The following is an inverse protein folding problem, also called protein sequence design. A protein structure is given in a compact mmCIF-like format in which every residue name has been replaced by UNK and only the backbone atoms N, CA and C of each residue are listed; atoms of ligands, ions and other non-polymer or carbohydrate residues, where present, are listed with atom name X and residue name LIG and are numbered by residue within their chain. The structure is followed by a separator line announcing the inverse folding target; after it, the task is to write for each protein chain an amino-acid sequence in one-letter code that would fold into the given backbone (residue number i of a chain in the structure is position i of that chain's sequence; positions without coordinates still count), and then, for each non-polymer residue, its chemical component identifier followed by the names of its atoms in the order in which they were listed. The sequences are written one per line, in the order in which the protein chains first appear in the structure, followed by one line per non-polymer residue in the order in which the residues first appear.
data_IF_591094535405
#
_entry.id   IF_591094535405
#
_cell.length_a   1.000
_cell.length_b   1.000
_cell.length_c   1.000
_cell.angle_alpha   90.00
_cell.angle_beta   90.00
_cell.angle_gamma   90.00
#
_symmetry.space_group_name_H-M   'P 1'
#
loop_
_entity.id
_entity.type
_entity.pdbx_description
1 polymer ?
#
# COMPACT_ATOMS: atom_id res chain seq x y z
N UNK A 1 -22.05 4.73 11.01
CA UNK A 1 -21.70 5.53 9.55
C UNK A 1 -19.91 5.18 9.68
N UNK A 2 -19.60 3.83 9.03
CA UNK A 2 -18.05 3.33 8.51
C UNK A 2 -17.93 4.51 7.34
N UNK A 3 -16.33 5.36 7.62
CA UNK A 3 -15.99 5.97 6.63
C UNK A 3 -15.06 5.23 5.32
N UNK A 4 -15.68 5.01 4.65
CA UNK A 4 -14.86 3.91 3.73
C UNK A 4 -13.38 4.97 3.43
N UNK A 5 -12.38 4.69 3.71
CA UNK A 5 -10.94 4.98 3.01
C UNK A 5 -10.15 4.62 1.80
N UNK A 6 -10.61 5.12 1.01
CA UNK A 6 -9.61 4.39 -0.35
C UNK A 6 -8.39 5.55 -1.40
N UNK A 7 -7.64 4.73 -1.20
CA UNK A 7 -6.22 5.94 -1.90
C UNK A 7 -6.01 5.42 -3.34
N UNK A 8 -6.42 5.88 -3.97
CA UNK A 8 -5.52 5.76 -5.33
C UNK A 8 -4.39 6.20 -6.04
N UNK A 9 -3.26 5.73 -5.82
CA UNK A 9 -2.43 6.39 -7.23
C UNK A 9 -1.72 5.44 -8.20
N UNK A 10 -2.69 4.86 -8.71
CA UNK A 10 -2.06 4.11 -9.42
C UNK A 10 -1.81 4.94 -11.10
N UNK A 11 -0.72 4.13 -12.13
CA UNK A 11 -0.35 4.91 -13.28
C UNK A 11 -0.09 6.32 -13.46
N UNK A 12 0.66 6.26 -12.09
CA UNK A 12 2.02 7.75 -11.64
C UNK A 12 3.37 7.09 -12.47
N UNK A 13 4.11 8.30 -12.45
CA UNK A 13 5.25 8.17 -12.41
C UNK A 13 6.07 8.18 -10.80
N UNK A 14 5.21 7.63 -9.28
CA UNK A 14 5.97 7.89 -8.04
C UNK A 14 7.16 6.33 -8.42
N UNK A 15 8.21 7.77 -8.12
CA UNK A 15 9.73 6.91 -7.80
C UNK A 15 10.38 6.04 -6.52
N UNK A 16 10.85 5.55 -6.14
CA UNK A 16 11.56 5.44 -4.52
C UNK A 16 10.47 4.41 -4.24
N UNK A 17 10.77 4.59 -2.57
CA UNK A 17 10.14 3.78 -1.89
C UNK A 17 8.65 4.04 -1.30
N UNK A 18 7.86 2.76 -0.69
CA UNK A 18 6.22 3.08 -0.21
C UNK A 18 6.98 3.19 1.44
N UNK A 19 6.22 4.63 1.51
CA UNK A 19 7.04 5.11 3.17
C UNK A 19 6.12 3.88 4.00
N UNK A 20 6.96 4.11 5.31
CA UNK A 20 6.00 3.55 6.16
C UNK A 20 5.05 3.81 7.00
N UNK A 21 5.02 5.36 6.85
CA UNK A 21 3.86 6.35 7.14
C UNK A 21 2.18 5.59 6.61
N UNK A 22 2.78 4.91 5.46
CA UNK A 22 1.05 3.99 5.03
C UNK A 22 0.30 3.74 6.32
N UNK A 23 0.97 2.73 7.02
CA UNK A 23 0.75 2.00 8.19
C UNK A 23 0.43 2.68 9.25
N UNK A 24 0.22 4.04 9.65
CA UNK A 24 -1.01 4.71 10.27
C UNK A 24 -2.07 5.20 9.61
N UNK A 25 -2.29 5.18 8.52
CA UNK A 25 -3.52 5.32 8.30
C UNK A 25 -4.81 3.82 8.48
N UNK A 26 -5.01 3.80 9.81
CA UNK A 26 -5.59 2.34 10.29
C UNK A 26 -6.85 2.28 9.95
N UNK A 27 -7.56 3.13 8.95
CA UNK A 27 -9.00 3.24 8.40
C UNK A 27 -8.98 3.08 7.00
N UNK A 28 -7.71 2.82 6.56
CA UNK A 28 -7.71 2.75 5.10
C UNK A 28 -8.61 1.71 4.56
N UNK A 29 -9.41 1.22 3.72
CA UNK A 29 -10.02 -0.23 3.16
C UNK A 29 -9.25 -0.57 1.79
N UNK A 30 -8.70 0.36 1.04
CA UNK A 30 -8.19 0.12 -0.47
C UNK A 30 -6.98 0.56 -0.60
N UNK A 31 -5.62 0.14 -0.87
CA UNK A 31 -4.41 0.92 -1.81
C UNK A 31 -4.24 0.46 -2.70
N UNK A 32 -4.34 1.26 -3.51
CA UNK A 32 -3.86 0.57 -5.24
C UNK A 32 -2.56 1.98 -5.17
N UNK A 33 -1.07 1.15 -5.61
CA UNK A 33 -0.23 2.08 -5.98
C UNK A 33 0.13 1.36 -7.43
N UNK A 34 0.03 0.77 -8.10
CA UNK A 34 -0.05 0.01 -9.69
C UNK A 34 0.56 0.31 -10.35
N UNK A 35 1.17 -0.06 -11.31
CA UNK A 35 1.54 1.03 -12.78
C UNK A 35 2.21 2.17 -12.28
N UNK A 36 3.59 2.28 -11.14
CA UNK A 36 4.41 3.46 -10.68
C UNK A 36 5.72 2.98 -11.10
N UNK A 37 6.63 3.86 -10.85
CA UNK A 37 8.41 3.07 -10.74
C UNK A 37 8.71 3.13 -9.17
N UNK A 38 7.94 2.56 -8.29
CA UNK A 38 8.49 2.52 -7.18
C UNK A 38 8.99 1.00 -7.30
N UNK A 39 9.89 0.96 -6.06
CA UNK A 39 10.94 0.12 -5.82
C UNK A 39 11.37 -0.19 -4.16
N UNK A 40 11.86 -0.83 -3.78
CA UNK A 40 12.40 -1.34 -2.61
C UNK A 40 11.86 -2.46 -1.92
N UNK A 41 11.59 -2.88 -0.69
CA UNK A 41 10.67 -4.09 -0.12
C UNK A 41 9.10 -3.47 0.41
N UNK A 42 8.28 -4.26 0.61
CA UNK A 42 7.03 -4.14 1.30
C UNK A 42 7.44 -3.43 2.53
N UNK A 43 6.61 -2.21 2.92
CA UNK A 43 7.05 -1.87 4.40
C UNK A 43 6.03 -3.09 5.32
N UNK A 44 7.29 -3.23 6.48
CA UNK A 44 6.13 -4.23 7.79
C UNK A 44 4.87 -3.50 8.59
N UNK A 45 4.77 -2.02 8.23
CA UNK A 45 3.69 -1.39 8.90
C UNK A 45 2.64 -1.40 8.06
N UNK A 46 2.37 -2.00 7.52
CA UNK A 46 1.24 -2.59 6.41
C UNK A 46 0.19 -3.32 7.22
N UNK A 47 1.34 -4.12 8.04
CA UNK A 47 0.29 -5.31 9.12
C UNK A 47 -0.76 -4.32 10.21
N UNK A 48 -0.20 -2.96 10.35
CA UNK A 48 -1.12 -2.55 10.72
C UNK A 48 -2.33 -1.81 10.49
N UNK A 49 -2.57 -1.91 9.23
CA UNK A 49 -3.89 -1.65 8.39
C UNK A 49 -4.57 -2.62 8.52
N UNK A 50 -5.32 -3.25 9.60
CA UNK A 50 -6.09 -4.07 10.52
C UNK A 50 -7.34 -4.27 9.54
N UNK A 51 -8.21 -3.15 9.10
CA UNK A 51 -9.19 -2.69 8.30
C UNK A 51 -9.44 -2.70 6.73
N UNK A 52 -7.84 -3.00 5.88
CA UNK A 52 -7.60 -3.64 4.39
C UNK A 52 -8.14 -4.30 3.84
N UNK A 53 -8.94 -3.88 2.77
CA UNK A 53 -9.45 -5.04 2.09
C UNK A 53 -9.10 -5.65 0.65
N UNK A 54 -8.07 -4.43 -0.10
CA UNK A 54 -7.79 -4.42 -1.27
C UNK A 54 -6.16 -3.46 -0.98
N UNK A 55 -5.21 -4.73 -1.45
CA UNK A 55 -3.34 -4.21 -1.51
C UNK A 55 -3.47 -4.06 -3.08
N UNK A 56 -2.96 -3.38 -3.91
CA UNK A 56 -2.63 -3.58 -5.40
C UNK A 56 -1.16 -2.89 -5.29
N UNK A 57 0.03 -3.81 -5.67
CA UNK A 57 1.40 -2.82 -5.67
C UNK A 57 2.01 -3.38 -6.98
N UNK A 58 1.09 -4.23 -8.09
CA UNK A 58 1.61 -5.16 -9.22
C UNK A 58 2.01 -3.59 -10.24
N UNK A 59 3.54 -4.08 -10.91
CA UNK A 59 3.62 -3.22 -12.27
C UNK A 59 4.27 -2.04 -11.23
N UNK A 60 5.23 -2.60 -10.30
CA UNK A 60 6.09 -1.70 -9.54
C UNK A 60 7.53 -2.93 -9.40
N UNK A 61 8.50 -2.13 -8.79
CA UNK A 61 9.98 -2.95 -8.64
C UNK A 61 9.53 -3.04 -7.06
N UNK A 62 8.65 -3.22 -6.27
CA UNK A 62 8.63 -3.52 -5.06
C UNK A 62 8.73 -5.26 -4.47
N UNK A 63 9.62 -5.77 -3.96
CA UNK A 63 9.99 -7.31 -3.45
C UNK A 63 9.76 -7.32 -2.19
N UNK A 64 9.84 -8.44 -1.52
CA UNK A 64 10.10 -8.84 -0.09
C UNK A 64 8.39 -9.55 0.18
N UNK A 65 8.52 -10.12 1.21
CA UNK A 65 7.10 -10.99 1.28
C UNK A 65 6.17 -9.35 1.89
N UNK A 66 4.83 -9.75 1.65
CA UNK A 66 3.66 -9.18 1.92
C UNK A 66 3.39 -9.62 3.46
N UNK A 67 2.88 -8.99 4.21
CA UNK A 67 2.96 -9.25 5.95
C UNK A 67 1.91 -9.97 5.59
N UNK A 68 1.50 -10.82 6.81
CA UNK A 68 0.81 -12.20 6.85
C UNK A 68 -0.34 -11.95 7.22
N UNK A 69 -0.13 -10.69 8.32
CA UNK A 69 -1.26 -9.97 8.85
C UNK A 69 -2.63 -8.88 7.74
N UNK A 70 -2.42 -9.32 6.35
CA UNK A 70 -3.41 -8.79 5.48
C UNK A 70 -4.17 -9.49 5.17
#
# INVERSE_FOLDING_TARGET
MTTNIIINFSRNRFEGYVSSIIGDLVGLRALNLSHNGSEGVTPTSLQRLSVLESLDLSSNKIGGEIPRQL
#
